data_IF_853550276169
#
_entry.id   IF_853550276169
#
_cell.length_a   1.000
_cell.length_b   1.000
_cell.length_c   1.000
_cell.angle_alpha   90.00
_cell.angle_beta   90.00
_cell.angle_gamma   90.00
#
_symmetry.space_group_name_H-M   'P 1'
#
loop_
_entity.id
_entity.type
_entity.pdbx_description
1 polymer ?
#
# COMPACT_ATOMS: atom_id res chain seq x y z
N UNK A 1 8.12 1.64 -9.47
CA UNK A 1 8.76 2.79 -8.41
C UNK A 1 7.36 2.83 -7.91
N UNK A 2 7.43 3.19 -6.93
CA UNK A 2 6.35 3.62 -5.71
C UNK A 2 6.85 5.33 -5.80
N UNK A 3 5.33 5.81 -5.51
CA UNK A 3 5.53 7.08 -4.87
C UNK A 3 3.76 7.26 -3.87
N UNK A 4 3.66 8.38 -3.34
CA UNK A 4 2.49 8.65 -2.57
C UNK A 4 2.17 10.15 -2.86
N UNK A 5 0.87 10.53 -2.59
CA UNK A 5 0.54 12.02 -2.60
C UNK A 5 0.77 12.27 -1.05
N UNK A 6 0.18 13.10 -0.74
CA UNK A 6 -0.17 14.25 0.56
C UNK A 6 -0.72 13.69 1.45
N UNK A 7 -2.01 13.43 0.82
CA UNK A 7 -3.34 13.04 1.45
C UNK A 7 -3.07 11.12 2.15
N UNK A 8 -2.10 10.64 1.18
CA UNK A 8 -2.02 9.19 1.97
C UNK A 8 -1.14 9.60 2.99
N UNK A 9 -0.49 10.25 3.24
CA UNK A 9 0.24 10.18 5.05
C UNK A 9 -0.59 11.18 5.75
N UNK A 10 -1.42 11.70 5.55
CA UNK A 10 -2.33 12.05 6.25
C UNK A 10 -3.33 11.02 7.04
N UNK A 11 -4.26 10.03 5.79
CA UNK A 11 -4.79 9.25 6.15
C UNK A 11 -3.74 8.45 6.88
N UNK A 12 -2.96 7.69 6.57
CA UNK A 12 -1.41 7.31 7.30
C UNK A 12 -1.38 7.27 8.90
N UNK A 13 -1.13 9.21 9.00
CA UNK A 13 -0.51 9.27 10.47
C UNK A 13 -2.28 8.97 11.62
N UNK A 14 -3.24 9.49 10.81
CA UNK A 14 -4.42 8.61 11.68
C UNK A 14 -5.01 7.09 11.64
N UNK A 15 -4.05 6.45 11.24
CA UNK A 15 -4.09 5.26 11.42
C UNK A 15 -3.68 4.85 13.27
N UNK A 16 -3.97 3.69 13.86
CA UNK A 16 -3.31 3.45 14.80
C UNK A 16 -2.19 2.46 14.85
N UNK A 17 -1.26 3.44 15.82
CA UNK A 17 0.51 2.98 15.62
C UNK A 17 0.84 1.25 15.26
N UNK A 18 -0.16 0.41 16.04
CA UNK A 18 -0.18 -1.04 15.07
C UNK A 18 -0.49 -0.64 13.70
N UNK A 19 -1.27 -0.48 12.68
CA UNK A 19 -1.19 -0.50 11.85
C UNK A 19 -0.25 0.12 10.62
N UNK A 20 0.03 1.22 11.55
CA UNK A 20 1.36 1.79 10.69
C UNK A 20 2.86 1.30 10.59
N UNK A 21 3.04 0.48 11.54
CA UNK A 21 3.74 -0.83 11.86
C UNK A 21 3.68 -1.81 10.96
N UNK A 22 2.56 -2.52 10.44
CA UNK A 22 2.39 -3.33 9.87
C UNK A 22 2.78 -2.57 8.45
N UNK A 23 1.64 -1.90 8.01
CA UNK A 23 1.75 -1.04 6.57
C UNK A 23 3.56 -0.51 6.50
N UNK A 24 4.49 -0.11 7.00
CA UNK A 24 5.74 0.06 7.00
C UNK A 24 6.59 -1.71 6.47
N UNK A 25 6.64 -2.19 7.52
CA UNK A 25 6.99 -3.61 7.26
C UNK A 25 6.47 -4.24 5.92
N UNK A 26 4.57 -4.33 5.42
CA UNK A 26 4.62 -4.92 4.29
C UNK A 26 4.94 -4.07 3.17
N UNK A 27 5.09 -2.30 3.01
CA UNK A 27 6.05 -2.17 2.26
C UNK A 27 7.00 -2.45 1.95
N UNK A 28 8.18 -2.73 2.73
CA UNK A 28 9.12 -3.18 2.98
C UNK A 28 9.14 -4.46 2.17
N UNK A 29 8.60 -5.19 2.22
CA UNK A 29 8.35 -6.89 1.47
C UNK A 29 7.51 -6.86 0.50
N UNK A 30 6.59 -5.33 0.08
CA UNK A 30 6.90 -5.38 -1.21
C UNK A 30 7.69 -4.65 -2.22
N UNK A 31 8.46 -4.00 -1.89
CA UNK A 31 9.58 -3.39 -2.64
C UNK A 31 10.60 -4.88 -2.78
N UNK A 32 10.74 -6.03 -2.07
CA UNK A 32 11.62 -6.92 -2.10
C UNK A 32 11.06 -8.21 -2.75
N UNK A 33 9.26 -8.40 -2.46
CA UNK A 33 9.37 -9.09 -3.40
C UNK A 33 7.43 -8.88 -3.72
N UNK A 34 6.94 -7.81 -4.60
CA UNK A 34 5.93 -7.25 -5.27
C UNK A 34 4.88 -8.73 -4.76
N UNK A 35 5.04 -9.98 -5.38
CA UNK A 35 4.29 -11.56 -5.36
C UNK A 35 3.93 -11.95 -4.37
N UNK A 36 4.43 -11.54 -3.08
CA UNK A 36 4.63 -12.14 -1.71
C UNK A 36 3.48 -12.45 -1.72
N UNK A 37 2.39 -13.18 -1.20
CA UNK A 37 1.20 -13.81 -0.94
C UNK A 37 0.39 -12.95 0.20
N UNK A 38 1.80 -12.57 1.72
CA UNK A 38 0.76 -11.98 3.09
C UNK A 38 0.54 -10.08 2.12
N UNK A 39 1.46 -9.78 1.12
CA UNK A 39 1.39 -8.61 0.77
C UNK A 39 -0.34 -8.07 0.06
N UNK A 40 -0.54 -9.53 -1.28
CA UNK A 40 -1.31 -9.60 -1.63
C UNK A 40 -1.85 -8.72 -2.70
N UNK A 41 -1.04 -7.93 -3.55
CA UNK A 41 -0.78 -6.74 -4.66
C UNK A 41 -1.15 -7.25 -5.98
N UNK A 42 -2.82 -7.12 -5.89
CA UNK A 42 -3.21 -6.94 -7.02
C UNK A 42 -4.30 -5.66 -7.45
N UNK A 43 -4.35 -5.77 -8.89
CA UNK A 43 -5.27 -4.56 -9.73
C UNK A 43 -6.81 -5.24 -9.57
N UNK A 44 -7.76 -4.36 -8.69
CA UNK A 44 -8.99 -4.02 -8.63
C UNK A 44 -9.78 -3.17 -9.58
N UNK A 45 -10.40 -3.35 -11.25
CA UNK A 45 -10.97 -2.29 -11.46
C UNK A 45 -9.55 -1.36 -12.11
N UNK A 46 -9.77 0.22 -11.73
CA UNK A 46 -8.58 0.47 -12.29
C UNK A 46 -7.64 0.95 -11.11
N UNK A 47 -7.81 0.05 -10.02
CA UNK A 47 -6.77 0.44 -8.66
C UNK A 47 -6.15 -0.60 -8.55
N UNK A 48 -4.98 -0.56 -7.57
CA UNK A 48 -4.06 -1.39 -7.15
C UNK A 48 -4.88 -1.25 -5.57
N UNK A 49 -4.18 -2.63 -4.94
CA UNK A 49 -4.95 -2.48 -3.19
C UNK A 49 -3.31 -3.97 -3.09
N UNK A 50 -2.99 -3.21 -2.01
CA UNK A 50 -1.85 -4.24 -1.05
C UNK A 50 -2.54 -4.56 0.28
N UNK A 51 -2.41 -5.64 0.77
CA UNK A 51 -3.01 -6.11 1.86
C UNK A 51 -2.56 -5.67 3.11
N UNK A 52 -2.41 -4.80 4.09
CA UNK A 52 -1.82 -4.66 5.29
C UNK A 52 -2.31 -5.92 6.77
N UNK A 53 -3.39 -5.81 6.86
CA UNK A 53 -3.95 -6.67 7.44
C UNK A 53 -5.34 -7.47 7.05
N UNK A 54 -6.40 -7.67 7.72
CA UNK A 54 -7.79 -7.87 7.79
C UNK A 54 -8.27 -7.20 7.12
N UNK A 55 -8.72 -6.08 7.95
CA UNK A 55 -9.15 -4.57 7.67
C UNK A 55 -9.07 -3.50 6.71
N UNK A 56 -7.48 -3.50 6.99
CA UNK A 56 -6.79 -2.40 6.37
C UNK A 56 -6.17 -3.25 5.06
N UNK A 57 -6.25 -1.90 3.97
CA UNK A 57 -5.77 -2.20 2.33
C UNK A 57 -4.96 -0.58 2.13
N UNK A 58 -3.95 -0.61 1.46
CA UNK A 58 -3.69 0.19 1.20
C UNK A 58 -4.07 0.60 -0.84
N UNK A 59 -4.27 1.48 -1.27
CA UNK A 59 -4.96 1.86 -2.51
C UNK A 59 -3.92 2.79 -3.15
N UNK A 60 -3.53 1.97 -4.47
CA UNK A 60 -3.06 2.89 -5.12
C UNK A 60 -3.36 3.19 -6.65
N UNK A 61 -3.20 3.81 -7.73
CA UNK A 61 -3.19 4.24 -8.96
C UNK A 61 -2.04 4.28 -9.93
N UNK A 62 -2.32 3.76 -11.08
CA UNK A 62 -0.74 3.23 -11.87
C UNK A 62 -1.18 4.84 -12.81
N UNK A 63 0.34 4.75 -12.54
CA UNK A 63 0.39 6.23 -13.55
C UNK A 63 1.91 5.92 -14.28
N UNK A 64 2.33 5.96 -15.51
CA UNK A 64 3.52 5.73 -16.37
C UNK A 64 4.22 3.94 -15.81
N UNK A 65 3.51 3.33 -15.07
CA UNK A 65 4.48 2.06 -14.31
C UNK A 65 4.21 2.25 -13.05
N UNK A 66 4.17 3.52 -12.42
CA UNK A 66 4.20 3.74 -11.64
C UNK A 66 3.51 3.73 -10.10
N UNK A 67 3.25 2.96 -9.55
CA UNK A 67 2.37 2.92 -8.03
C UNK A 67 2.30 4.13 -7.00
N UNK A 68 0.97 5.11 -7.26
CA UNK A 68 1.09 6.08 -6.64
C UNK A 68 0.10 6.06 -5.46
N UNK A 69 0.40 6.03 -4.17
CA UNK A 69 -0.40 5.36 -3.22
C UNK A 69 -1.24 6.89 -2.69
N UNK A 70 -1.97 6.84 -2.31
CA UNK A 70 -3.44 8.18 -2.19
C UNK A 70 -4.41 7.43 -0.52
#
# INVERSE_FOLDING_TARGET
MYKTTPDFWEHYQNLPRSVQRLAGNKFELLKQNPRHPSVHLKKVGTRWAARINKDYRALAREEDGTLVWF
#
